data_IF_834499295204
#
_entry.id   IF_834499295204
#
_cell.length_a   1.000
_cell.length_b   1.000
_cell.length_c   1.000
_cell.angle_alpha   90.00
_cell.angle_beta   90.00
_cell.angle_gamma   90.00
#
_symmetry.space_group_name_H-M   'P 1'
#
loop_
_entity.id
_entity.type
_entity.pdbx_description
1 polymer ?
#
# COMPACT_ATOMS: atom_id res chain seq x y z
N UNK A 1 1.54 20.79 -11.85
CA UNK A 1 1.46 19.55 -12.28
C UNK A 1 2.87 19.40 -12.95
N UNK A 2 3.44 19.95 -13.99
CA UNK A 2 4.59 19.61 -14.62
C UNK A 2 5.80 19.18 -13.76
N UNK A 3 6.35 19.64 -12.57
CA UNK A 3 6.91 19.24 -11.99
C UNK A 3 6.73 17.75 -11.33
N UNK A 4 5.52 17.12 -11.02
CA UNK A 4 4.86 15.65 -10.54
C UNK A 4 5.68 15.52 -11.94
N UNK A 5 5.38 15.65 -12.77
CA UNK A 5 5.46 14.45 -14.57
C UNK A 5 6.70 14.57 -14.62
N UNK A 6 7.77 15.36 -14.30
CA UNK A 6 9.49 15.48 -14.65
C UNK A 6 9.88 14.57 -13.58
N UNK A 7 9.53 14.82 -12.47
CA UNK A 7 10.05 13.57 -11.31
C UNK A 7 9.21 11.90 -11.78
N UNK A 8 8.10 12.04 -12.42
CA UNK A 8 7.53 10.47 -12.99
C UNK A 8 8.32 10.08 -13.97
N UNK A 9 8.96 11.03 -14.84
CA UNK A 9 9.52 10.40 -16.20
C UNK A 9 10.99 10.32 -15.93
N UNK A 10 11.62 10.52 -14.70
CA UNK A 10 13.23 10.36 -14.24
C UNK A 10 12.85 8.53 -13.56
N UNK A 11 11.54 8.72 -12.49
CA UNK A 11 11.15 7.69 -12.19
C UNK A 11 10.87 6.76 -13.19
N UNK A 12 10.27 6.87 -14.26
CA UNK A 12 9.69 5.63 -14.67
C UNK A 12 11.23 4.96 -15.53
N UNK A 13 12.50 6.17 -16.01
CA UNK A 13 13.77 5.90 -16.58
C UNK A 13 14.80 5.31 -15.45
N UNK A 14 13.94 5.17 -14.22
CA UNK A 14 14.56 4.35 -13.00
C UNK A 14 14.40 3.46 -13.15
N UNK A 15 15.55 2.46 -12.84
CA UNK A 15 15.14 0.79 -12.72
C UNK A 15 14.75 0.33 -11.85
N UNK A 16 14.51 1.13 -10.96
CA UNK A 16 13.70 1.15 -9.37
C UNK A 16 12.25 0.49 -9.30
N UNK A 17 11.97 -0.48 -8.67
CA UNK A 17 10.34 -0.99 -8.14
C UNK A 17 9.94 -0.17 -7.40
N UNK A 18 10.51 0.80 -6.12
CA UNK A 18 9.86 1.87 -5.86
C UNK A 18 9.09 3.37 -6.26
N UNK A 19 9.82 3.42 -7.65
CA UNK A 19 9.41 4.76 -8.64
C UNK A 19 7.73 4.22 -9.20
N UNK A 20 7.90 2.63 -9.63
CA UNK A 20 6.66 1.83 -9.88
C UNK A 20 5.59 2.08 -9.55
N UNK A 21 5.99 1.92 -8.02
CA UNK A 21 4.68 1.79 -6.82
C UNK A 21 4.23 3.16 -6.44
N UNK A 22 5.09 4.24 -6.63
CA UNK A 22 4.56 5.33 -6.63
C UNK A 22 3.32 6.33 -7.74
N UNK A 23 4.04 5.64 -8.87
CA UNK A 23 2.84 5.78 -9.93
C UNK A 23 2.04 5.22 -10.04
N UNK A 24 2.10 4.08 -9.16
CA UNK A 24 0.87 2.90 -9.45
C UNK A 24 -0.56 3.47 -8.51
N UNK A 25 0.32 4.31 -7.54
CA UNK A 25 -0.60 4.98 -6.49
C UNK A 25 -1.39 6.13 -6.64
N UNK A 26 -0.60 6.45 -7.55
CA UNK A 26 -0.81 8.25 -8.27
C UNK A 26 -2.41 8.01 -9.31
N UNK A 27 -2.36 6.60 -9.88
CA UNK A 27 -3.07 6.37 -10.95
C UNK A 27 -4.00 5.67 -9.87
N UNK A 28 -4.23 5.09 -8.88
CA UNK A 28 -5.50 4.44 -8.21
C UNK A 28 -5.73 5.51 -7.66
N UNK A 29 -5.72 6.70 -7.09
CA UNK A 29 -6.18 7.42 -6.48
C UNK A 29 -6.99 8.85 -7.57
N UNK A 30 -6.73 8.93 -8.52
CA UNK A 30 -7.29 9.58 -9.78
C UNK A 30 -8.32 8.30 -10.44
N UNK A 31 -7.89 7.62 -10.48
CA UNK A 31 -9.44 6.38 -10.67
C UNK A 31 -10.62 6.40 -10.01
N UNK A 32 -10.25 6.17 -8.37
CA UNK A 32 -11.21 6.17 -7.70
C UNK A 32 -11.99 7.43 -7.51
N UNK A 33 -11.30 8.77 -7.82
CA UNK A 33 -11.80 10.19 -8.01
C UNK A 33 -12.80 10.04 -9.31
N UNK A 34 -12.67 9.57 -10.04
CA UNK A 34 -13.56 9.57 -11.51
C UNK A 34 -14.37 9.00 -10.99
N UNK A 35 -14.41 7.70 -10.30
CA UNK A 35 -15.89 6.58 -10.10
C UNK A 35 -16.53 7.27 -9.33
N UNK A 36 -16.09 8.05 -8.11
CA UNK A 36 -16.40 9.12 -6.96
C UNK A 36 -17.14 10.25 -7.44
N UNK A 37 -16.73 10.87 -9.10
CA UNK A 37 -17.28 11.96 -9.62
C UNK A 37 -18.56 11.22 -10.24
N UNK A 38 -18.17 9.81 -11.17
CA UNK A 38 -18.91 9.79 -11.47
C UNK A 38 -21.06 9.19 -10.83
N UNK A 39 -20.46 8.55 -9.51
CA UNK A 39 -21.43 8.10 -8.64
C UNK A 39 -22.10 9.61 -8.48
N UNK A 40 -21.38 10.40 -8.00
CA UNK A 40 -22.24 11.87 -7.83
C UNK A 40 -23.56 12.58 -9.12
N UNK A 41 -22.96 12.65 -10.18
CA UNK A 41 -23.36 12.60 -11.54
C UNK A 41 -24.38 11.75 -11.42
N UNK A 42 -24.12 10.47 -11.05
CA UNK A 42 -25.50 9.88 -10.93
C UNK A 42 -26.74 10.26 -10.40
N UNK A 43 -26.79 10.15 -9.28
CA UNK A 43 -27.42 10.44 -7.83
C UNK A 43 -27.60 9.06 -7.13
N UNK A 44 -26.89 8.20 -7.52
CA UNK A 44 -26.92 6.73 -7.44
C UNK A 44 -24.95 6.46 -6.24
N UNK A 45 -25.93 6.14 -4.88
CA UNK A 45 -24.45 6.15 -3.89
C UNK A 45 -23.96 4.17 -4.28
N UNK A 46 -24.73 3.71 -4.89
CA UNK A 46 -24.45 2.46 -5.57
C UNK A 46 -22.99 2.41 -5.64
N UNK A 47 -22.70 3.43 -6.79
CA UNK A 47 -20.92 3.55 -7.16
C UNK A 47 -19.98 3.43 -6.55
N UNK A 48 -20.44 4.07 -5.30
CA UNK A 48 -19.70 4.72 -3.68
C UNK A 48 -18.72 3.68 -3.34
N UNK A 49 -19.65 2.02 -3.30
CA UNK A 49 -19.02 0.90 -2.78
C UNK A 49 -17.69 0.05 -3.94
N UNK A 50 -18.08 0.40 -5.02
CA UNK A 50 -16.89 0.09 -6.13
C UNK A 50 -15.78 0.75 -5.78
N UNK A 51 -16.21 1.85 -5.47
CA UNK A 51 -15.27 3.32 -5.51
C UNK A 51 -13.90 2.99 -4.52
N UNK A 52 -14.91 2.41 -3.27
CA UNK A 52 -13.94 1.85 -2.25
C UNK A 52 -13.28 0.52 -2.42
N UNK A 53 -13.66 -0.18 -2.65
CA UNK A 53 -13.33 -1.36 -3.02
C UNK A 53 -12.13 -1.44 -4.11
N UNK A 54 -12.36 -0.48 -5.10
CA UNK A 54 -10.75 -0.44 -6.12
C UNK A 54 -9.68 0.00 -5.12
N UNK A 55 -9.99 1.43 -4.67
CA UNK A 55 -9.44 1.99 -2.96
C UNK A 55 -8.56 1.16 -3.09
N UNK A 56 -9.00 0.33 -1.75
CA UNK A 56 -8.83 -0.74 -1.05
C UNK A 56 -7.51 -1.84 -1.89
N UNK A 57 -8.28 -2.37 -2.77
CA UNK A 57 -7.82 -3.29 -3.39
C UNK A 57 -6.53 -2.55 -4.55
N UNK A 58 -6.37 -1.63 -4.63
CA UNK A 58 -5.02 -0.92 -5.10
C UNK A 58 -4.14 -0.55 -3.67
N UNK A 59 -4.48 -0.30 -2.59
CA UNK A 59 -3.48 -0.10 -1.35
C UNK A 59 -3.02 -1.46 -1.11
N UNK A 60 -3.59 -2.83 -0.86
CA UNK A 60 -3.74 -3.72 -0.75
C UNK A 60 -2.73 -4.49 -1.57
N UNK A 61 -2.36 -4.65 -2.50
CA UNK A 61 -2.04 -4.47 -4.24
C UNK A 61 -0.43 -4.33 -3.63
N UNK A 62 0.15 -2.73 -3.56
CA UNK A 62 0.84 -2.30 -3.12
C UNK A 62 1.42 -2.87 -1.97
N UNK A 63 1.13 -2.98 -1.02
CA UNK A 63 1.53 -3.59 -0.10
C UNK A 63 2.39 -5.00 -0.02
N UNK A 64 1.39 -6.01 -1.11
CA UNK A 64 1.46 -6.97 -1.57
C UNK A 64 3.06 -7.49 -2.62
N UNK A 65 2.76 -5.60 -3.03
CA UNK A 65 4.39 -5.67 -4.31
C UNK A 65 5.67 -5.54 -2.71
N UNK A 66 4.99 -4.47 -2.46
CA UNK A 66 6.15 -4.13 -1.53
C UNK A 66 6.96 -5.65 -0.46
N UNK A 67 5.70 -6.36 0.08
CA UNK A 67 6.20 -7.74 0.67
C UNK A 67 7.02 -8.62 -0.25
N UNK A 68 6.64 -9.01 -1.34
CA UNK A 68 7.17 -9.63 -2.47
C UNK A 68 8.74 -8.75 -2.72
N UNK A 69 8.80 -7.86 -2.78
CA UNK A 69 9.82 -7.17 -2.76
C UNK A 69 11.27 -7.14 -1.43
N UNK A 70 10.78 -7.45 -0.72
CA UNK A 70 10.78 -7.67 0.91
C UNK A 70 10.81 -8.85 1.57
N UNK A 71 11.52 -10.16 0.73
CA UNK A 71 11.25 -11.74 1.45
C UNK A 71 12.51 -11.44 2.05
N UNK A 72 12.28 -11.13 3.35
CA UNK A 72 12.99 -11.73 5.00
C UNK A 72 13.06 -10.50 6.05
N UNK A 73 12.53 -9.96 6.02
CA UNK A 73 13.53 -8.79 7.15
C UNK A 73 12.11 -8.29 7.91
N UNK A 74 11.43 -9.31 8.66
CA UNK A 74 10.23 -9.18 9.08
C UNK A 74 10.99 -9.60 10.95
N UNK A 75 12.30 -9.97 11.19
CA UNK A 75 12.95 -10.52 11.88
C UNK A 75 13.43 -8.74 12.20
N UNK A 76 12.54 -7.92 12.85
CA UNK A 76 13.15 -6.18 13.22
C UNK A 76 14.10 -7.14 15.04
N UNK A 77 15.39 -7.00 14.53
CA UNK A 77 16.33 -7.70 15.16
C UNK A 77 16.42 -6.50 15.89
N UNK A 78 15.81 -5.88 17.00
CA UNK A 78 15.95 -4.71 17.80
C UNK A 78 17.14 -4.90 18.89
N UNK A 79 18.33 -4.29 18.61
CA UNK A 79 19.11 -4.94 19.23
C UNK A 79 19.07 -4.14 20.73
N UNK A 80 18.93 -4.53 21.68
CA UNK A 80 18.71 -4.69 23.24
C UNK A 80 17.03 -4.83 23.44
N UNK A 81 16.11 -5.75 22.87
CA UNK A 81 15.25 -5.79 23.60
C UNK A 81 15.54 -7.73 23.83
N UNK A 82 15.34 -7.54 25.24
CA UNK A 82 15.77 -9.06 26.35
C UNK A 82 13.69 -9.15 25.96
N UNK A 83 13.33 -10.48 25.15
CA UNK A 83 12.37 -10.63 24.95
C UNK A 83 12.05 -10.83 26.94
N UNK A 84 10.60 -10.77 26.76
CA UNK A 84 9.77 -11.10 27.47
C UNK A 84 8.85 -12.72 27.66
N UNK A 85 10.44 -13.25 28.07
CA UNK A 85 9.80 -15.15 28.16
C UNK A 85 9.18 -14.96 29.24
N UNK A 86 7.62 -15.09 28.90
CA UNK A 86 6.66 -15.81 29.64
C UNK A 86 6.99 -16.60 30.38
N UNK A 87 7.36 -17.10 31.33
CA UNK A 87 7.96 -18.47 32.88
C UNK A 87 6.00 -18.76 32.44
N UNK A 88 6.00 -19.69 31.38
CA UNK A 88 5.03 -21.03 31.70
C UNK A 88 5.95 -21.96 31.48
N UNK A 89 5.04 -22.85 32.70
CA UNK A 89 5.29 -24.29 32.94
C UNK A 89 6.38 -24.68 34.04
N UNK A 90 6.51 -25.29 34.78
CA UNK A 90 5.53 -25.65 35.11
C UNK A 90 6.03 -26.60 37.09
N UNK A 91 5.23 -25.46 37.94
CA UNK A 91 4.43 -26.11 39.47
C UNK A 91 4.18 -27.80 38.99
N UNK A 92 4.77 -28.73 39.13
CA UNK A 92 4.53 -30.03 39.06
C UNK A 92 5.60 -30.98 39.77
N UNK A 93 6.20 -31.18 40.76
CA UNK A 93 6.20 -32.00 41.24
C UNK A 93 6.42 -32.31 42.68
#
# INVERSE_FOLDING_TARGET
MILVLIVLLRAIIGPTVIDRLISINAITSKVSMIILLMAFIKDDFGFFDIAFVFMLCGFVSNIWIVKVLTPGDWQLRIPGLKGFEGDREDDSK
#
